data_IF_562047458250
#
_entry.id   IF_562047458250
#
_cell.length_a   1.000
_cell.length_b   1.000
_cell.length_c   1.000
_cell.angle_alpha   90.00
_cell.angle_beta   90.00
_cell.angle_gamma   90.00
#
_symmetry.space_group_name_H-M   'P 1'
#
loop_
_entity.id
_entity.type
_entity.pdbx_description
1 polymer ?
#
# COMPACT_ATOMS: atom_id res chain seq x y z
N UNK A 1 -19.50 -9.71 -27.82
CA UNK A 1 -19.54 -8.75 -26.86
C UNK A 1 -20.09 -9.34 -26.16
N UNK A 2 -19.83 -8.57 -24.47
CA UNK A 2 -19.56 -9.22 -23.68
C UNK A 2 -21.06 -9.62 -22.93
N UNK A 3 -20.99 -10.83 -22.53
CA UNK A 3 -22.23 -10.96 -21.70
C UNK A 3 -22.23 -10.65 -20.31
N UNK A 4 -23.56 -10.00 -19.39
CA UNK A 4 -23.44 -9.76 -18.24
C UNK A 4 -22.90 -11.28 -17.26
N UNK A 5 -21.77 -10.23 -15.96
CA UNK A 5 -21.62 -11.16 -15.07
C UNK A 5 -22.28 -11.91 -14.36
N UNK A 6 -22.53 -12.78 -14.05
CA UNK A 6 -23.50 -13.78 -12.61
C UNK A 6 -23.33 -13.06 -11.42
N UNK A 7 -24.22 -13.00 -10.56
CA UNK A 7 -23.64 -12.11 -9.36
C UNK A 7 -22.84 -13.06 -8.12
N UNK A 8 -23.02 -14.47 -8.66
CA UNK A 8 -22.41 -14.93 -7.65
C UNK A 8 -20.70 -14.75 -8.03
N UNK A 9 -20.79 -14.70 -9.99
CA UNK A 9 -19.26 -14.61 -10.28
C UNK A 9 -18.46 -13.02 -9.64
N UNK A 10 -19.65 -12.43 -10.03
CA UNK A 10 -19.45 -10.77 -9.48
C UNK A 10 -18.77 -10.87 -7.94
N UNK A 11 -19.07 -11.17 -6.80
CA UNK A 11 -18.96 -11.27 -5.72
C UNK A 11 -17.52 -11.86 -5.75
N UNK A 12 -17.60 -13.13 -6.58
CA UNK A 12 -16.12 -13.66 -6.29
C UNK A 12 -15.00 -13.11 -7.20
N UNK A 13 -15.56 -12.34 -7.99
CA UNK A 13 -14.38 -11.68 -9.08
C UNK A 13 -14.17 -10.15 -7.72
N UNK A 14 -14.98 -9.57 -6.92
CA UNK A 14 -14.43 -8.33 -6.48
C UNK A 14 -13.75 -9.15 -5.05
N UNK A 15 -14.13 -10.18 -4.42
CA UNK A 15 -13.30 -10.52 -3.71
C UNK A 15 -11.72 -10.88 -4.20
N UNK A 16 -11.73 -11.68 -4.95
CA UNK A 16 -10.65 -12.34 -5.21
C UNK A 16 -9.57 -11.16 -5.68
N UNK A 17 -10.52 -9.80 -6.13
CA UNK A 17 -9.18 -8.60 -6.28
C UNK A 17 -8.87 -7.78 -4.64
N UNK A 18 -9.15 -9.05 -3.48
CA UNK A 18 -9.14 -8.22 -2.22
C UNK A 18 -9.83 -7.22 -1.15
N UNK A 19 -10.68 -6.95 -2.26
CA UNK A 19 -12.09 -5.86 -1.87
C UNK A 19 -13.33 -6.91 -0.66
N UNK A 20 -13.61 -5.97 0.45
CA UNK A 20 -13.98 -6.11 1.60
C UNK A 20 -15.71 -5.96 0.81
N UNK A 21 -16.41 -6.85 0.23
CA UNK A 21 -17.62 -6.91 -0.20
C UNK A 21 -19.01 -7.01 0.69
N UNK A 22 -20.09 -6.46 0.81
CA UNK A 22 -21.00 -5.84 1.99
C UNK A 22 -22.50 -6.12 1.04
N UNK A 23 -22.79 -7.30 1.21
CA UNK A 23 -24.15 -7.58 0.10
C UNK A 23 -25.26 -6.76 0.50
N UNK A 24 -26.14 -6.33 0.30
CA UNK A 24 -27.24 -4.88 1.32
C UNK A 24 -28.88 -5.48 0.33
N UNK A 25 -29.25 -6.47 1.62
CA UNK A 25 -30.42 -6.57 0.78
C UNK A 25 -31.01 -7.84 -0.41
N UNK A 26 -32.11 -7.53 -1.16
CA UNK A 26 -31.90 -8.47 -2.41
C UNK A 26 -31.34 -7.95 -3.51
N UNK A 27 -29.90 -7.29 -3.17
CA UNK A 27 -29.32 -6.69 -4.48
C UNK A 27 -29.46 -7.40 -5.55
N UNK A 28 -28.94 -9.36 -5.12
CA UNK A 28 -28.65 -9.58 -6.59
C UNK A 28 -29.79 -9.90 -7.47
N UNK A 29 -31.26 -9.45 -7.31
CA UNK A 29 -32.44 -9.83 -7.90
C UNK A 29 -32.87 -7.91 -8.05
N UNK A 30 -32.56 -7.35 -7.36
CA UNK A 30 -32.92 -5.62 -7.46
C UNK A 30 -32.42 -5.16 -8.21
N UNK A 31 -32.82 -4.50 -9.72
CA UNK A 31 -32.65 -3.91 -11.30
C UNK A 31 -33.59 -3.51 -11.68
N UNK A 32 -33.72 -3.02 -13.12
CA UNK A 32 -34.88 -2.52 -13.49
C UNK A 32 -34.76 -2.71 -14.86
N UNK A 33 -34.42 -4.38 -15.13
CA UNK A 33 -34.77 -5.04 -16.32
C UNK A 33 -35.90 -4.92 -17.21
N UNK A 34 -37.28 -4.70 -16.56
CA UNK A 34 -38.37 -4.40 -17.13
C UNK A 34 -38.18 -2.82 -17.30
N UNK A 35 -37.32 -2.37 -17.74
CA UNK A 35 -37.24 -0.97 -18.05
C UNK A 35 -36.95 -0.76 -19.51
N UNK A 36 -35.88 -1.83 -19.95
CA UNK A 36 -34.73 -2.46 -21.01
C UNK A 36 -33.96 -2.88 -21.18
N UNK A 37 -33.47 -3.88 -21.99
CA UNK A 37 -32.47 -4.71 -21.73
C UNK A 37 -31.20 -4.21 -21.01
N UNK A 38 -30.89 -5.28 -20.46
CA UNK A 38 -29.43 -5.54 -19.77
C UNK A 38 -28.40 -6.56 -20.74
N UNK A 39 -27.56 -5.38 -21.07
CA UNK A 39 -26.19 -5.89 -21.95
C UNK A 39 -26.09 -5.76 -23.44
N UNK A 40 -25.42 -6.06 -24.02
CA UNK A 40 -23.95 -5.84 -23.88
C UNK A 40 -23.61 -5.39 -22.93
N UNK A 41 -22.47 -5.63 -22.14
CA UNK A 41 -22.11 -4.73 -21.35
C UNK A 41 -20.35 -4.66 -22.19
N UNK A 42 -20.02 -3.53 -21.54
CA UNK A 42 -18.23 -2.68 -22.33
C UNK A 42 -17.66 -2.24 -21.26
N UNK A 43 -18.46 -1.96 -20.07
CA UNK A 43 -16.99 -0.78 -19.27
C UNK A 43 -17.96 -0.65 -17.61
N UNK A 44 -17.12 -0.14 -17.44
CA UNK A 44 -17.22 0.22 -15.65
C UNK A 44 -17.40 1.84 -15.94
N UNK A 45 -18.19 2.32 -15.05
CA UNK A 45 -18.70 3.62 -14.89
C UNK A 45 -18.41 4.45 -13.62
N UNK A 46 -17.37 5.16 -12.91
CA UNK A 46 -17.16 5.58 -11.72
C UNK A 46 -17.86 6.85 -11.85
N UNK A 47 -18.70 6.96 -10.68
CA UNK A 47 -19.65 7.94 -10.18
C UNK A 47 -19.16 8.54 -8.58
N UNK A 48 -19.68 10.01 -8.21
CA UNK A 48 -19.69 10.54 -7.09
C UNK A 48 -20.54 10.54 -6.64
N UNK A 49 -21.46 10.53 -5.53
CA UNK A 49 -22.87 9.93 -4.90
C UNK A 49 -23.29 11.90 -4.74
N UNK A 50 -22.81 12.92 -4.61
CA UNK A 50 -23.14 14.25 -4.17
C UNK A 50 -23.79 13.74 -2.14
N UNK A 51 -23.10 12.42 -1.79
CA UNK A 51 -23.76 12.05 -0.21
C UNK A 51 -22.40 12.31 0.75
N UNK A 52 -22.90 12.27 2.17
CA UNK A 52 -21.73 11.79 3.01
C UNK A 52 -22.60 10.93 4.01
N UNK A 53 -21.84 10.26 4.78
CA UNK A 53 -22.04 9.16 5.77
C UNK A 53 -22.44 7.76 4.75
N UNK A 54 -22.05 7.00 4.97
CA UNK A 54 -21.76 5.20 4.37
C UNK A 54 -23.28 5.11 4.70
N UNK A 55 -23.95 5.07 5.45
CA UNK A 55 -25.48 4.38 5.64
C UNK A 55 -26.47 5.15 4.93
N UNK A 56 -26.44 6.55 4.72
CA UNK A 56 -27.21 7.11 4.07
C UNK A 56 -26.63 7.18 2.74
N UNK A 57 -26.06 7.02 2.27
CA UNK A 57 -25.31 6.61 0.70
C UNK A 57 -25.77 5.94 -0.06
N UNK A 58 -25.33 4.37 0.97
CA UNK A 58 -26.19 3.02 0.77
C UNK A 58 -27.76 3.34 0.31
N UNK A 59 -28.12 3.83 1.28
CA UNK A 59 -29.79 3.66 1.46
C UNK A 59 -30.07 4.37 -0.21
N UNK A 60 -29.44 5.38 0.12
CA UNK A 60 -29.74 6.46 -1.23
C UNK A 60 -29.38 5.48 -2.73
N UNK A 61 -28.34 5.18 -2.68
CA UNK A 61 -28.03 4.68 -3.77
C UNK A 61 -29.27 2.86 -3.77
N UNK A 62 -29.41 2.71 -3.11
CA UNK A 62 -30.21 1.00 -3.51
C UNK A 62 -31.44 1.96 -3.81
N UNK A 63 -32.40 2.39 -3.04
CA UNK A 63 -33.76 2.68 -3.18
C UNK A 63 -33.49 4.07 -4.04
N UNK A 64 -32.76 4.57 -4.31
CA UNK A 64 -32.82 5.62 -5.48
C UNK A 64 -34.10 6.69 -4.80
N UNK A 65 -34.54 8.25 -5.59
CA UNK A 65 -35.71 9.07 -4.66
C UNK A 65 -37.05 9.16 -5.96
N UNK A 66 -37.33 10.00 -5.78
CA UNK A 66 -38.96 9.99 -6.57
C UNK A 66 -39.22 9.83 -7.77
N UNK A 67 -37.78 11.00 -8.43
CA UNK A 67 -37.65 11.25 -9.91
C UNK A 67 -36.36 10.26 -10.24
N UNK A 68 -35.80 9.67 -9.70
CA UNK A 68 -34.72 8.37 -10.14
C UNK A 68 -34.89 7.36 -9.24
N UNK A 69 -35.75 6.41 -9.76
CA UNK A 69 -35.96 5.20 -8.60
C UNK A 69 -35.07 3.90 -8.31
N UNK A 70 -33.90 3.70 -7.76
CA UNK A 70 -33.38 2.61 -7.54
C UNK A 70 -33.31 1.45 -8.33
N UNK A 71 -32.01 0.12 -8.35
CA UNK A 71 -30.74 0.73 -7.94
C UNK A 71 -29.98 2.08 -8.83
N UNK A 72 -29.32 2.52 -8.34
CA UNK A 72 -28.67 4.05 -8.88
C UNK A 72 -27.23 3.23 -9.16
N UNK A 73 -27.04 2.06 -8.78
CA UNK A 73 -25.75 1.50 -9.02
C UNK A 73 -25.87 0.13 -9.44
N UNK A 74 -24.27 -0.73 -9.51
CA UNK A 74 -23.96 -2.30 -9.14
C UNK A 74 -23.59 -2.04 -7.08
N UNK A 75 -22.90 -1.30 -7.09
CA UNK A 75 -21.93 -1.37 -6.16
C UNK A 75 -21.65 0.10 -5.50
N UNK A 76 -21.88 0.67 -4.01
CA UNK A 76 -21.20 1.88 -3.62
C UNK A 76 -19.73 1.64 -2.97
N UNK A 77 -19.03 2.41 -2.72
CA UNK A 77 -17.84 2.60 -2.63
C UNK A 77 -17.97 3.49 -1.52
N UNK A 78 -17.30 3.52 -0.46
CA UNK A 78 -17.71 3.91 1.01
C UNK A 78 -16.15 4.64 1.63
N UNK A 79 -15.78 5.69 2.21
CA UNK A 79 -14.85 6.03 2.45
C UNK A 79 -13.54 5.06 3.40
N UNK A 80 -14.11 4.34 3.62
CA UNK A 80 -13.45 3.22 4.68
C UNK A 80 -12.99 1.54 3.36
N UNK A 81 -13.59 2.07 1.97
CA UNK A 81 -13.00 1.43 0.85
C UNK A 81 -13.96 -0.08 1.16
N UNK A 82 -15.07 -0.15 1.84
CA UNK A 82 -15.66 -1.20 1.79
C UNK A 82 -16.83 -1.38 -0.01
N UNK A 83 -17.27 -2.46 -0.44
CA UNK A 83 -17.80 -2.26 -1.80
C UNK A 83 -19.33 -3.12 -1.38
N UNK A 84 -20.61 -2.11 -1.39
CA UNK A 84 -21.90 -2.35 -0.84
C UNK A 84 -22.25 -2.86 -2.15
N UNK A 85 -22.98 -3.77 -2.13
CA UNK A 85 -23.77 -4.35 -3.85
C UNK A 85 -25.05 -3.89 -3.63
N UNK A 86 -25.92 -3.35 -4.29
CA UNK A 86 -26.93 -2.64 -3.86
C UNK A 86 -27.86 -2.96 -5.40
N UNK A 87 -27.33 -3.41 -6.23
CA UNK A 87 -28.01 -3.93 -7.68
C UNK A 87 -27.58 -4.79 -8.60
N UNK A 88 -28.23 -5.80 -9.44
CA UNK A 88 -27.43 -6.70 -10.59
C UNK A 88 -28.51 -6.27 -11.49
N UNK A 89 -27.49 -6.00 -12.63
CA UNK A 89 -28.74 -5.88 -14.00
C UNK A 89 -29.14 -4.71 -14.40
N UNK A 90 -29.73 -3.84 -15.12
CA UNK A 90 -29.92 -2.44 -15.40
C UNK A 90 -30.16 -1.46 -14.10
N UNK A 91 -29.53 -1.15 -13.68
CA UNK A 91 -29.34 0.04 -12.75
C UNK A 91 -29.76 1.65 -13.80
N UNK A 92 -30.30 2.67 -12.63
CA UNK A 92 -30.48 3.68 -13.58
C UNK A 92 -29.00 4.91 -12.73
N UNK A 93 -27.70 4.69 -13.74
CA UNK A 93 -27.21 5.49 -13.39
C UNK A 93 -26.04 6.57 -14.16
N UNK A 94 -25.77 5.44 -15.50
CA UNK A 94 -25.19 6.24 -16.72
C UNK A 94 -26.39 6.83 -17.33
N UNK A 95 -27.60 7.27 -17.25
CA UNK A 95 -28.51 7.72 -18.33
C UNK A 95 -28.40 7.98 -19.36
N UNK A 96 -28.60 9.16 -20.33
CA UNK A 96 -28.18 9.11 -21.74
C UNK A 96 -27.10 9.56 -21.86
N UNK A 97 -25.79 9.53 -22.57
CA UNK A 97 -24.49 9.91 -22.99
C UNK A 97 -24.34 9.90 -24.05
N UNK A 98 -22.89 10.17 -24.74
CA UNK A 98 -22.24 10.33 -26.06
C UNK A 98 -22.20 8.73 -26.75
N UNK A 99 -22.41 8.81 -27.69
CA UNK A 99 -22.72 7.31 -28.88
C UNK A 99 -21.15 7.12 -29.43
N UNK A 100 -20.28 8.24 -29.41
CA UNK A 100 -18.88 8.76 -29.97
C UNK A 100 -18.09 7.82 -28.57
N UNK A 101 -18.28 8.51 -27.49
CA UNK A 101 -17.63 7.78 -26.10
C UNK A 101 -17.82 5.89 -26.11
N UNK A 102 -19.42 5.93 -26.44
CA UNK A 102 -19.53 4.58 -26.41
C UNK A 102 -18.54 3.47 -26.91
N UNK A 103 -18.74 4.09 -28.57
CA UNK A 103 -17.75 2.96 -29.62
C UNK A 103 -16.39 3.24 -29.53
N UNK A 104 -15.81 4.65 -28.48
CA UNK A 104 -14.55 4.46 -28.07
C UNK A 104 -14.19 3.14 -26.86
N UNK A 105 -15.10 3.43 -26.20
CA UNK A 105 -15.17 2.05 -24.95
C UNK A 105 -15.11 0.86 -25.73
N UNK A 106 -16.06 0.54 -26.70
CA UNK A 106 -16.00 -0.78 -27.25
C UNK A 106 -14.99 -1.08 -28.18
N UNK A 107 -14.05 -0.57 -28.04
CA UNK A 107 -13.03 -0.27 -29.13
C UNK A 107 -11.98 -0.54 -28.35
N UNK A 108 -11.90 -0.38 -26.76
CA UNK A 108 -10.70 -0.21 -26.12
C UNK A 108 -9.72 0.91 -26.39
N UNK A 109 -10.15 2.18 -26.77
CA UNK A 109 -9.50 3.18 -27.34
C UNK A 109 -9.29 4.71 -26.59
N UNK A 110 -8.28 6.05 -27.01
CA UNK A 110 -9.02 7.05 -26.94
C UNK A 110 -10.22 7.51 -26.38
N UNK A 111 -11.13 8.41 -25.44
CA UNK A 111 -11.83 8.98 -25.58
C UNK A 111 -12.31 10.09 -26.37
N UNK A 112 -13.21 10.61 -27.16
CA UNK A 112 -13.76 11.70 -27.38
C UNK A 112 -14.42 12.49 -26.27
N UNK A 113 -13.92 13.63 -27.19
CA UNK A 113 -14.56 14.85 -25.95
C UNK A 113 -16.34 14.03 -26.21
N UNK A 114 -17.09 14.16 -24.67
CA UNK A 114 -18.12 13.87 -25.37
C UNK A 114 -19.29 15.53 -25.61
N UNK A 115 -19.95 14.79 -26.28
CA UNK A 115 -20.54 16.87 -27.34
C UNK A 115 -22.51 16.38 -27.11
N UNK A 116 -23.20 15.31 -27.07
CA UNK A 116 -24.11 14.91 -27.05
C UNK A 116 -24.49 13.92 -26.29
N UNK A 117 -25.82 13.15 -26.19
CA UNK A 117 -26.46 12.56 -25.22
C UNK A 117 -27.63 11.66 -26.14
N UNK A 118 -27.68 11.11 -26.98
CA UNK A 118 -28.48 10.60 -28.30
C UNK A 118 -28.31 8.84 -27.33
N UNK A 119 -27.45 7.91 -26.78
CA UNK A 119 -27.32 6.80 -26.14
C UNK A 119 -27.64 5.96 -24.42
N UNK A 120 -28.72 4.92 -24.67
CA UNK A 120 -28.98 4.41 -23.00
C UNK A 120 -27.68 4.08 -22.79
N UNK A 121 -27.04 4.26 -21.95
CA UNK A 121 -25.70 4.08 -20.57
C UNK A 121 -26.49 3.04 -19.60
N UNK A 122 -27.40 2.97 -19.35
CA UNK A 122 -27.35 2.22 -18.32
C UNK A 122 -28.00 0.89 -18.44
N UNK A 123 -27.58 0.38 -19.83
CA UNK A 123 -27.36 -1.29 -20.34
C UNK A 123 -26.20 -1.34 -20.69
N UNK A 124 -24.84 -0.58 -20.25
CA UNK A 124 -23.99 -1.07 -21.48
C UNK A 124 -22.62 -0.82 -20.22
N UNK A 125 -23.23 -0.15 -18.65
CA UNK A 125 -21.87 -0.25 -18.02
C UNK A 125 -22.43 -0.87 -16.50
N UNK A 126 -21.40 -1.00 -15.73
CA UNK A 126 -21.34 -1.55 -14.51
C UNK A 126 -21.30 -0.36 -13.40
N UNK A 127 -21.81 0.61 -12.71
CA UNK A 127 -21.89 1.62 -12.12
C UNK A 127 -21.17 1.22 -11.26
N UNK A 128 -20.23 2.41 -10.33
CA UNK A 128 -19.94 2.23 -8.98
C UNK A 128 -19.87 3.57 -8.18
N UNK A 129 -21.15 4.04 -7.44
CA UNK A 129 -21.10 4.83 -6.68
C UNK A 129 -20.55 4.70 -5.30
N UNK A 130 -19.59 6.32 -5.43
CA UNK A 130 -18.45 6.70 -4.68
C UNK A 130 -19.22 7.40 -3.92
N UNK A 131 -18.82 7.36 -1.80
CA UNK A 131 -19.25 8.25 -1.52
C UNK A 131 -18.25 9.19 -1.15
N UNK A 132 -18.56 10.41 -1.53
CA UNK A 132 -17.80 12.07 -1.45
C UNK A 132 -19.58 13.41 -2.69
N UNK A 133 -19.01 13.99 -1.62
CA UNK A 133 -19.52 15.47 -1.58
C UNK A 133 -19.79 16.04 -3.11
N UNK A 134 -18.79 15.58 -3.74
CA UNK A 134 -18.63 16.15 -5.12
C UNK A 134 -18.34 17.88 -5.20
N UNK A 135 -17.54 18.48 -4.46
CA UNK A 135 -17.38 19.98 -4.35
C UNK A 135 -16.12 20.09 -4.87
N UNK A 136 -15.05 18.57 -4.87
CA UNK A 136 -13.76 18.88 -5.39
C UNK A 136 -12.61 19.68 -4.16
N UNK A 137 -13.67 19.29 -2.55
CA UNK A 137 -12.69 19.54 -1.39
C UNK A 137 -12.84 18.37 -0.59
N UNK A 138 -13.69 17.41 -0.65
CA UNK A 138 -13.83 16.53 0.03
C UNK A 138 -12.69 15.56 -0.40
N UNK A 139 -12.07 14.81 0.40
CA UNK A 139 -11.44 14.25 -0.41
C UNK A 139 -11.49 12.82 -0.46
N UNK A 140 -10.64 12.02 -0.76
CA UNK A 140 -10.74 10.68 -1.61
C UNK A 140 -9.57 9.92 -0.67
N UNK A 141 -10.16 9.39 0.47
CA UNK A 141 -9.28 8.25 1.15
C UNK A 141 -8.39 6.98 0.87
N UNK A 142 -7.21 6.84 0.54
CA UNK A 142 -6.48 6.17 -0.27
C UNK A 142 -6.82 4.93 -0.22
N UNK A 143 -7.59 3.99 0.96
CA UNK A 143 -8.52 2.98 1.08
C UNK A 143 -9.80 3.03 -0.04
N UNK A 144 -10.71 4.12 -0.22
CA UNK A 144 -11.36 4.23 -0.82
C UNK A 144 -11.14 4.31 -2.72
N UNK A 145 -9.99 4.89 -2.64
CA UNK A 145 -9.05 4.76 -4.27
C UNK A 145 -8.89 3.31 -4.64
N UNK A 146 -7.83 2.92 -3.71
CA UNK A 146 -7.48 1.10 -4.09
C UNK A 146 -9.26 0.50 -4.29
N UNK A 147 -10.36 0.39 -3.70
CA UNK A 147 -11.11 0.28 -3.78
C UNK A 147 -12.08 -0.01 -5.21
N UNK A 148 -11.88 1.66 -5.91
CA UNK A 148 -12.36 1.95 -7.00
C UNK A 148 -11.70 1.34 -7.89
N UNK A 149 -10.24 1.42 -7.73
CA UNK A 149 -9.43 0.38 -8.96
C UNK A 149 -9.41 -0.83 -8.56
N UNK A 150 -9.97 -1.31 -7.39
CA UNK A 150 -10.03 -2.98 -7.26
C UNK A 150 -11.13 -3.28 -8.11
N UNK A 151 -12.89 -2.53 -7.91
CA UNK A 151 -13.66 -3.41 -8.43
C UNK A 151 -13.62 -2.85 -9.72
N UNK A 152 -12.77 -1.83 -10.22
CA UNK A 152 -13.12 -1.82 -12.01
C UNK A 152 -12.20 -2.91 -12.48
N UNK A 153 -10.91 -2.87 -11.91
CA UNK A 153 -9.92 -4.42 -12.17
C UNK A 153 -10.69 -5.51 -12.03
N UNK A 154 -11.16 -5.91 -11.23
CA UNK A 154 -12.23 -7.36 -11.23
C UNK A 154 -12.95 -7.43 -12.45
N UNK A 155 -13.44 -6.10 -12.93
CA UNK A 155 -14.92 -6.73 -13.72
C UNK A 155 -14.01 -6.39 -15.44
N UNK A 156 -12.25 -5.91 -15.19
CA UNK A 156 -12.06 -6.20 -16.40
C UNK A 156 -11.60 -7.38 -16.78
N UNK A 157 -10.59 -7.73 -16.07
CA UNK A 157 -10.64 -8.87 -15.84
C UNK A 157 -10.99 -10.09 -16.33
N UNK A 158 -12.38 -10.12 -15.26
CA UNK A 158 -13.35 -11.19 -15.89
C UNK A 158 -14.01 -11.06 -17.25
N UNK A 159 -14.26 -9.84 -17.98
CA UNK A 159 -14.08 -9.45 -19.51
C UNK A 159 -13.29 -9.44 -20.10
N UNK A 160 -11.89 -9.84 -20.16
CA UNK A 160 -11.01 -9.51 -20.62
C UNK A 160 -10.59 -8.03 -21.07
N UNK A 161 -11.11 -7.38 -20.70
CA UNK A 161 -11.29 -5.59 -20.80
C UNK A 161 -9.55 -5.15 -20.23
N UNK A 162 -9.34 -3.91 -21.23
CA UNK A 162 -8.41 -3.13 -20.52
C UNK A 162 -8.65 -2.02 -19.61
N UNK A 163 -7.71 -1.22 -19.21
CA UNK A 163 -8.15 -0.02 -18.52
C UNK A 163 -9.09 0.77 -19.36
N UNK A 164 -8.87 1.22 -20.85
CA UNK A 164 -10.05 2.01 -21.52
C UNK A 164 -11.49 1.82 -21.16
N UNK A 165 -11.79 0.83 -20.66
CA UNK A 165 -13.12 0.62 -20.42
C UNK A 165 -14.11 0.62 -19.10
N UNK A 166 -13.05 1.44 -18.41
CA UNK A 166 -13.09 2.14 -16.94
C UNK A 166 -13.09 3.82 -16.88
N UNK A 167 -14.39 4.45 -17.40
CA UNK A 167 -14.22 6.05 -17.41
C UNK A 167 -15.35 6.06 -16.16
N UNK A 168 -15.19 7.63 -16.18
CA UNK A 168 -15.97 8.89 -15.33
C UNK A 168 -17.47 8.70 -16.25
N UNK A 169 -18.46 9.30 -15.34
CA UNK A 169 -19.47 9.85 -16.13
C UNK A 169 -19.02 11.05 -16.40
N UNK A 170 -18.38 11.81 -15.94
CA UNK A 170 -18.12 13.50 -16.39
C UNK A 170 -17.75 13.36 -17.91
N UNK A 171 -16.58 12.06 -18.36
CA UNK A 171 -16.53 11.67 -19.65
C UNK A 171 -17.60 11.07 -20.36
N UNK A 172 -18.72 10.99 -20.24
CA UNK A 172 -19.92 9.93 -20.82
C UNK A 172 -20.89 11.01 -21.08
N UNK A 173 -21.39 12.15 -20.70
CA UNK A 173 -22.64 12.81 -20.59
C UNK A 173 -21.90 14.62 -20.57
N UNK A 174 -22.50 14.96 -21.46
CA UNK A 174 -22.09 16.45 -21.29
C UNK A 174 -22.79 16.93 -20.17
N UNK A 175 -22.11 18.01 -19.57
CA UNK A 175 -22.24 18.77 -18.06
C UNK A 175 -22.27 18.00 -17.19
N UNK A 176 -22.05 16.40 -16.87
CA UNK A 176 -21.78 15.59 -15.83
C UNK A 176 -20.46 16.37 -15.54
N UNK A 177 -20.16 16.15 -13.70
CA UNK A 177 -18.88 16.75 -13.25
C UNK A 177 -18.37 15.38 -12.62
N UNK A 178 -18.93 14.09 -12.10
CA UNK A 178 -18.61 13.46 -11.21
C UNK A 178 -17.67 12.22 -12.63
N UNK A 179 -16.83 11.32 -11.71
CA UNK A 179 -16.09 11.73 -10.40
C UNK A 179 -15.28 13.04 -10.21
N UNK A 180 -15.56 13.70 -9.02
CA UNK A 180 -14.48 14.46 -9.08
C UNK A 180 -13.47 15.00 -8.00
N UNK A 181 -12.01 15.29 -7.78
CA UNK A 181 -11.52 15.34 -7.39
C UNK A 181 -10.11 14.69 -7.43
N UNK A 182 -9.99 13.52 -8.63
CA UNK A 182 -9.23 12.56 -9.18
C UNK A 182 -9.22 12.78 -10.71
N UNK A 183 -8.16 12.53 -11.27
CA UNK A 183 -8.74 12.19 -12.54
C UNK A 183 -8.83 10.96 -13.30
N UNK A 184 -9.86 10.64 -14.51
CA UNK A 184 -9.69 9.31 -14.66
C UNK A 184 -8.79 8.76 -15.41
N UNK A 185 -8.20 9.67 -16.11
CA UNK A 185 -6.35 9.46 -16.66
C UNK A 185 -5.35 8.64 -16.07
N UNK A 186 -5.64 9.29 -14.35
CA UNK A 186 -4.52 8.75 -13.20
C UNK A 186 -5.46 7.41 -12.79
N UNK A 187 -6.89 7.10 -12.23
CA UNK A 187 -7.51 6.02 -12.36
C UNK A 187 -6.87 5.10 -13.36
N UNK A 188 -7.20 5.02 -14.32
CA UNK A 188 -7.12 4.36 -15.69
C UNK A 188 -5.27 3.65 -15.50
N UNK A 189 -4.58 4.73 -15.35
CA UNK A 189 -2.86 4.54 -14.81
C UNK A 189 -3.06 3.37 -13.89
N UNK A 190 -3.91 3.65 -12.89
CA UNK A 190 -3.85 2.45 -11.32
C UNK A 190 -4.05 1.12 -12.05
N UNK A 191 -5.41 1.37 -13.01
CA UNK A 191 -6.38 0.10 -12.91
C UNK A 191 -5.29 -0.81 -14.03
N UNK A 192 -4.46 -0.15 -15.22
CA UNK A 192 -3.64 -0.87 -16.05
C UNK A 192 -2.40 -1.56 -15.45
N UNK A 193 -1.90 -0.88 -14.08
CA UNK A 193 -1.12 -1.86 -13.50
C UNK A 193 -1.42 -2.17 -12.93
N UNK A 194 -2.65 -2.78 -11.96
CA UNK A 194 -2.72 -3.44 -11.15
C UNK A 194 -3.05 -4.31 -12.56
N UNK A 195 -3.88 -4.31 -13.60
CA UNK A 195 -4.10 -5.65 -14.46
C UNK A 195 -2.82 -6.17 -14.88
N UNK A 196 -1.42 -5.91 -14.98
CA UNK A 196 -0.49 -6.97 -15.04
C UNK A 196 0.14 -7.90 -14.03
N UNK A 197 -0.77 -7.20 -12.69
CA UNK A 197 -0.38 -8.46 -11.72
C UNK A 197 -1.41 -9.28 -11.49
N UNK A 198 -0.88 -10.57 -10.12
CA UNK A 198 -1.90 -10.89 -10.07
C UNK A 198 -3.26 -10.33 -9.67
N UNK A 199 -4.21 -10.73 -9.02
CA UNK A 199 -5.60 -10.53 -8.64
C UNK A 199 -5.51 -10.41 -7.00
N UNK A 200 -5.60 -9.17 -6.68
CA UNK A 200 -5.34 -8.73 -5.24
C UNK A 200 -3.88 -9.15 -4.80
N UNK A 201 -3.12 -8.50 -5.78
CA UNK A 201 -1.81 -7.52 -5.66
C UNK A 201 -2.35 -6.37 -4.79
N UNK A 202 -0.79 -6.13 -4.00
CA UNK A 202 -1.25 -4.85 -3.16
C UNK A 202 -0.12 -3.71 -3.83
N UNK A 203 -0.15 -2.24 -3.72
CA UNK A 203 0.87 -1.49 -4.14
C UNK A 203 2.29 -1.49 -3.20
N UNK A 204 2.50 -2.10 -2.29
CA UNK A 204 3.21 -2.41 -0.88
C UNK A 204 2.45 -1.17 0.15
N UNK A 205 2.77 -1.61 1.18
CA UNK A 205 2.64 -0.37 2.05
C UNK A 205 3.44 0.93 1.83
N UNK A 206 3.18 2.13 1.96
CA UNK A 206 4.25 3.16 1.94
C UNK A 206 5.15 2.52 3.38
N UNK A 207 6.38 2.07 3.68
CA UNK A 207 7.40 2.12 4.34
C UNK A 207 7.94 3.32 4.98
N UNK A 208 6.63 4.04 5.89
CA UNK A 208 6.97 5.37 6.44
C UNK A 208 6.99 4.78 8.09
N UNK A 209 6.70 3.14 8.35
CA UNK A 209 7.05 2.93 9.78
C UNK A 209 8.58 2.22 9.43
N UNK A 210 9.46 2.88 10.33
CA UNK A 210 11.01 2.11 10.77
C UNK A 210 10.61 0.65 10.61
N UNK A 211 11.76 -0.27 10.02
CA UNK A 211 12.20 -1.33 11.08
C UNK A 211 12.68 -1.37 11.66
N UNK A 212 12.50 -2.50 12.66
CA UNK A 212 13.40 -2.47 13.69
C UNK A 212 14.21 -3.61 14.06
N UNK A 213 15.28 -2.84 14.47
CA UNK A 213 16.80 -3.80 14.79
C UNK A 213 16.52 -4.42 16.71
N UNK A 214 16.44 -5.95 16.66
CA UNK A 214 16.00 -6.64 18.04
C UNK A 214 16.67 -7.55 18.45
N UNK A 215 18.25 -7.65 17.97
CA UNK A 215 18.91 -8.72 18.39
C UNK A 215 19.60 -8.73 19.72
N UNK A 216 20.15 -9.99 20.23
CA UNK A 216 20.09 -10.33 21.52
C UNK A 216 21.01 -11.95 21.99
N UNK A 217 22.05 -11.72 22.24
CA UNK A 217 22.91 -12.82 22.55
C UNK A 217 23.67 -12.76 23.66
N UNK A 218 23.60 -14.24 24.34
CA UNK A 218 23.92 -14.65 25.86
C UNK A 218 25.65 -15.10 25.47
N UNK A 219 26.10 -15.74 23.90
CA UNK A 219 27.22 -16.82 23.77
C UNK A 219 28.48 -15.86 24.36
N UNK A 220 29.15 -16.06 24.74
CA UNK A 220 30.33 -15.30 25.32
C UNK A 220 31.51 -14.80 24.14
N UNK A 221 32.04 -13.59 24.39
CA UNK A 221 32.93 -13.01 23.32
C UNK A 221 34.21 -12.51 23.95
N UNK A 222 35.05 -13.27 23.35
CA UNK A 222 36.69 -13.13 24.02
C UNK A 222 37.08 -11.56 22.93
N UNK A 223 37.50 -11.38 24.07
CA UNK A 223 38.41 -9.97 23.34
C UNK A 223 39.98 -10.05 23.73
N UNK A 224 40.92 -9.93 23.10
CA UNK A 224 42.38 -9.80 23.25
C UNK A 224 42.26 -8.35 24.00
N UNK A 225 43.05 -7.91 24.29
CA UNK A 225 43.31 -6.40 24.51
C UNK A 225 44.12 -6.08 23.46
N UNK A 226 44.17 -4.52 23.38
CA UNK A 226 44.87 -3.82 22.24
C UNK A 226 44.17 -3.54 20.66
N UNK A 227 42.83 -5.17 20.35
CA UNK A 227 42.73 -5.63 19.50
C UNK A 227 41.48 -5.41 18.99
N UNK A 228 40.76 -4.71 17.65
CA UNK A 228 40.05 -4.54 17.40
C UNK A 228 39.60 -6.06 16.67
N UNK A 229 38.25 -6.59 17.05
CA UNK A 229 37.39 -7.60 16.73
C UNK A 229 36.18 -6.83 16.28
N UNK A 230 35.97 -6.96 15.00
CA UNK A 230 34.23 -7.32 14.57
C UNK A 230 33.49 -8.47 15.45
N UNK A 231 32.22 -7.59 15.96
CA UNK A 231 31.15 -8.29 16.98
C UNK A 231 30.23 -9.26 15.91
N UNK A 232 30.55 -10.74 15.72
CA UNK A 232 28.99 -11.08 15.43
C UNK A 232 28.08 -11.23 15.96
N UNK A 233 26.57 -10.53 16.29
CA UNK A 233 26.13 -10.72 16.97
C UNK A 233 24.42 -10.51 16.48
N UNK A 234 24.05 -12.50 16.46
CA UNK A 234 23.21 -12.68 15.43
C UNK A 234 23.88 -12.78 14.25
N UNK A 235 24.59 -12.29 13.92
CA UNK A 235 24.91 -12.00 12.33
C UNK A 235 26.13 -10.66 12.34
N UNK A 236 27.05 -10.92 11.20
CA UNK A 236 28.33 -9.79 11.25
C UNK A 236 27.72 -8.71 10.20
N UNK A 237 26.99 -8.95 9.85
CA UNK A 237 26.20 -7.89 8.65
C UNK A 237 24.57 -7.27 9.04
N UNK A 238 24.63 -5.98 9.92
CA UNK A 238 23.54 -5.26 10.87
C UNK A 238 22.53 -5.01 9.60
N UNK A 239 23.07 -4.37 9.21
CA UNK A 239 22.29 -3.89 7.93
C UNK A 239 23.29 -3.98 6.38
N UNK A 240 22.34 -4.67 5.83
CA UNK A 240 22.48 -4.59 4.17
C UNK A 240 21.90 -3.72 3.19
N UNK A 241 22.46 -2.81 2.14
CA UNK A 241 21.05 -2.39 0.81
C UNK A 241 21.43 -1.03 1.45
N UNK A 242 20.75 -0.34 0.12
CA UNK A 242 20.32 1.17 0.54
C UNK A 242 19.26 1.51 1.64
N UNK A 243 20.21 1.87 2.72
CA UNK A 243 18.92 1.49 4.05
C UNK A 243 19.36 3.61 5.49
N UNK A 244 18.22 3.99 5.38
CA UNK A 244 18.89 5.03 6.39
C UNK A 244 18.64 4.07 7.95
N UNK A 245 19.09 4.78 8.62
CA UNK A 245 19.07 3.19 10.24
C UNK A 245 19.83 4.96 11.58
N UNK A 246 19.12 4.42 12.85
CA UNK A 246 19.56 4.63 13.67
C UNK A 246 19.87 3.12 14.60
N UNK A 247 21.23 3.29 15.60
CA UNK A 247 21.41 1.40 16.17
C UNK A 247 21.91 2.03 16.96
N UNK A 248 22.37 1.01 17.89
CA UNK A 248 22.53 1.11 19.63
C UNK A 248 23.28 -0.38 19.75
N UNK A 249 24.78 -0.80 20.11
CA UNK A 249 24.72 -1.75 20.27
C UNK A 249 25.14 -2.03 21.99
N UNK A 250 24.74 -2.48 22.41
CA UNK A 250 24.79 -2.56 23.64
C UNK A 250 25.63 -4.46 24.23
N UNK A 251 26.76 -3.78 25.26
CA UNK A 251 27.51 -5.07 25.93
C UNK A 251 27.52 -4.76 27.14
N UNK A 252 27.82 -5.98 27.72
CA UNK A 252 28.25 -6.64 28.69
C UNK A 252 29.05 -7.35 29.19
N UNK A 253 30.47 -6.78 30.05
CA UNK A 253 31.23 -7.49 29.74
C UNK A 253 32.01 -7.60 30.95
N UNK A 254 32.78 -8.48 31.54
CA UNK A 254 33.66 -8.50 32.64
C UNK A 254 35.14 -7.61 32.99
N UNK A 255 35.19 -6.60 32.84
CA UNK A 255 36.26 -5.45 32.43
C UNK A 255 36.98 -5.58 34.28
N UNK A 256 38.49 -5.39 33.79
CA UNK A 256 38.97 -5.10 35.12
C UNK A 256 38.74 -3.25 35.43
N UNK A 257 38.48 -3.01 36.78
CA UNK A 257 38.28 -2.16 37.14
C UNK A 257 39.47 -0.35 36.41
N UNK A 258 39.45 0.17 36.11
CA UNK A 258 40.29 1.64 35.21
C UNK A 258 40.71 1.01 34.02
N UNK A 259 39.83 0.04 33.30
CA UNK A 259 40.41 -0.47 32.09
C UNK A 259 39.39 0.26 31.08
N UNK A 260 38.80 0.19 29.89
CA UNK A 260 38.79 0.83 28.87
C UNK A 260 38.30 -0.25 27.90
N UNK A 261 36.97 -0.25 27.94
CA UNK A 261 36.12 -0.78 26.44
C UNK A 261 35.92 0.33 25.10
N UNK A 262 36.27 0.80 23.74
CA UNK A 262 36.35 1.03 22.40
C UNK A 262 34.71 0.52 22.36
N UNK A 263 34.34 0.92 21.02
CA UNK A 263 33.07 0.51 20.23
C UNK A 263 33.00 1.09 18.78
N UNK A 264 32.87 0.95 17.95
CA UNK A 264 32.45 1.93 16.99
C UNK A 264 31.74 0.70 15.61
N UNK A 265 30.43 1.73 14.99
CA UNK A 265 30.12 0.77 13.99
C UNK A 265 30.99 1.33 12.64
N UNK A 266 31.07 0.77 11.25
CA UNK A 266 31.89 0.63 10.02
C UNK A 266 31.04 0.50 8.93
N UNK A 267 30.94 1.30 7.90
CA UNK A 267 30.21 0.57 6.62
C UNK A 267 31.74 -0.55 5.88
N UNK A 268 31.16 -1.52 5.57
CA UNK A 268 32.01 -2.43 4.78
C UNK A 268 31.51 -2.07 3.62
N UNK A 269 32.40 -1.37 2.26
CA UNK A 269 31.89 -0.85 0.77
C UNK A 269 32.52 -2.50 0.08
N UNK A 270 31.68 -2.74 -1.24
CA UNK A 270 31.62 -3.85 -2.05
C UNK A 270 33.30 -3.79 -2.45
N UNK A 271 34.54 -2.96 -2.48
CA UNK A 271 35.55 -3.00 -2.78
C UNK A 271 36.65 -3.40 -1.43
N UNK A 272 35.87 -3.37 -0.56
CA UNK A 272 36.60 -3.77 0.82
C UNK A 272 36.92 -2.93 1.72
N UNK A 273 37.05 -1.66 1.49
CA UNK A 273 37.33 -0.62 1.81
C UNK A 273 36.60 -0.18 3.22
N UNK A 274 36.46 0.66 3.85
CA UNK A 274 35.92 0.67 5.61
C UNK A 274 35.32 2.45 5.51
N UNK A 275 34.59 2.88 5.74
CA UNK A 275 34.19 3.84 6.38
C UNK A 275 34.11 3.89 7.94
N UNK A 276 34.48 4.49 8.95
CA UNK A 276 34.64 4.20 10.52
C UNK A 276 33.67 5.39 10.97
N UNK A 277 32.51 5.24 11.86
CA UNK A 277 32.15 6.38 12.65
C UNK A 277 33.43 6.49 13.83
N UNK A 278 32.95 7.08 14.79
CA UNK A 278 33.50 7.93 15.66
C UNK A 278 33.44 6.81 16.82
N UNK A 279 34.54 6.63 17.71
CA UNK A 279 34.53 5.87 18.70
C UNK A 279 33.77 6.29 20.09
N UNK A 280 33.27 5.61 20.73
CA UNK A 280 32.43 5.46 21.74
C UNK A 280 33.16 4.57 22.79
N UNK A 281 33.64 5.34 24.29
CA UNK A 281 34.70 4.59 25.23
C UNK A 281 33.72 4.21 26.40
N UNK A 282 33.83 3.67 27.03
CA UNK A 282 33.54 3.18 28.16
C UNK A 282 34.66 2.59 29.31
N UNK A 283 34.35 3.38 30.35
CA UNK A 283 35.28 2.53 31.36
C UNK A 283 35.10 1.86 32.30
N UNK A 284 35.57 0.19 32.57
CA UNK A 284 35.55 -0.79 33.41
C UNK A 284 35.10 -0.17 34.66
N UNK A 285 34.39 -1.17 35.24
CA UNK A 285 33.81 -0.96 37.14
C UNK A 285 33.63 -2.17 37.54
N UNK A 286 34.01 -2.42 38.85
CA UNK A 286 34.21 -3.53 39.88
C UNK A 286 32.63 -4.21 39.51
N UNK A 287 32.73 -5.78 38.82
CA UNK A 287 31.68 -6.38 38.17
C UNK A 287 31.14 -6.49 37.01
N UNK A 288 30.32 -6.81 36.31
CA UNK A 288 30.12 -6.38 35.19
C UNK A 288 30.20 -4.93 34.37
N UNK A 289 30.95 -4.34 33.84
CA UNK A 289 30.41 -3.00 33.20
C UNK A 289 28.65 -3.30 31.81
N UNK A 290 28.40 -2.54 31.92
CA UNK A 290 27.24 -2.26 30.82
C UNK A 290 27.57 -1.01 29.71
N UNK A 291 28.37 -1.24 28.79
CA UNK A 291 28.59 -0.37 28.00
C UNK A 291 27.36 -0.26 26.39
N UNK A 292 27.39 0.68 25.81
CA UNK A 292 26.76 1.55 25.46
C UNK A 292 27.30 2.34 24.20
N UNK A 293 27.15 1.93 22.68
CA UNK A 293 27.61 2.47 21.40
C UNK A 293 26.49 2.60 20.42
N UNK A 294 26.50 3.82 20.21
CA UNK A 294 24.76 4.17 19.36
C UNK A 294 25.71 5.14 18.23
N UNK A 295 25.29 4.78 16.71
CA UNK A 295 25.16 5.74 15.39
C UNK A 295 24.28 5.49 14.61
N UNK A 296 24.19 6.58 13.90
CA UNK A 296 23.07 7.03 12.93
C UNK A 296 23.73 7.25 11.66
N UNK A 297 22.90 6.94 10.87
CA UNK A 297 23.98 7.30 9.34
C UNK A 297 22.79 6.49 8.49
N UNK A 298 23.48 6.03 7.11
CA UNK A 298 22.84 5.75 5.98
C UNK A 298 24.02 4.46 4.96
N UNK A 299 23.45 3.58 4.69
CA UNK A 299 24.15 2.69 3.93
C UNK A 299 24.23 2.37 2.33
N UNK A 300 24.75 2.57 0.86
CA UNK A 300 24.35 2.36 -0.11
C UNK A 300 24.21 1.09 -0.21
N UNK A 301 23.44 0.94 -1.48
CA UNK A 301 22.45 -0.18 -2.01
C UNK A 301 23.96 -1.88 -1.99
N UNK A 302 25.29 -1.88 -2.23
CA UNK A 302 26.18 -2.58 -1.69
C UNK A 302 27.45 -2.57 -0.69
N UNK A 303 26.82 -1.97 0.41
CA UNK A 303 27.30 -1.84 1.85
C UNK A 303 26.46 -2.11 2.10
N UNK A 304 27.56 -2.47 3.51
CA UNK A 304 26.77 -3.60 4.88
C UNK A 304 28.02 -2.68 6.22
N UNK A 305 27.06 -2.53 7.12
CA UNK A 305 26.58 -2.13 8.85
C UNK A 305 27.41 -2.94 8.98
N UNK A 306 28.27 -2.64 10.45
CA UNK A 306 28.70 -3.41 10.66
C UNK A 306 29.37 -3.19 12.49
N UNK A 307 29.77 -3.36 13.29
CA UNK A 307 29.97 -3.22 14.85
C UNK A 307 31.17 -3.66 15.47
N UNK A 308 32.03 -3.38 15.96
CA UNK A 308 33.74 -3.59 16.14
C UNK A 308 33.43 -3.03 17.78
N UNK A 309 34.67 -3.48 18.30
CA UNK A 309 35.01 -3.22 19.51
C UNK A 309 36.26 -3.81 20.17
N UNK A 310 37.13 -2.85 20.87
CA UNK A 310 38.58 -3.03 21.67
C UNK A 310 38.39 -2.53 22.96
N UNK A 311 39.18 -3.65 23.84
CA UNK A 311 39.46 -4.11 25.10
C UNK A 311 40.88 -2.65 25.35
N UNK A 312 41.05 -1.86 26.05
CA UNK A 312 42.29 -1.22 26.43
C UNK A 312 42.10 -1.80 28.31
N UNK A 313 43.49 -2.57 28.55
CA UNK A 313 43.70 -2.68 30.26
C UNK A 313 44.55 -1.29 30.60
N UNK A 314 43.98 -0.98 31.53
CA UNK A 314 44.73 0.14 32.71
C UNK A 314 46.14 0.11 32.46
N UNK A 315 46.74 -1.42 32.72
CA UNK A 315 47.90 -1.79 32.84
C UNK A 315 48.29 -1.68 31.55
N UNK A 316 49.49 -1.06 31.23
CA UNK A 316 49.71 -1.12 29.35
C UNK A 316 50.82 -2.57 28.97
N UNK A 317 50.70 -3.54 30.25
CA UNK A 317 51.87 -4.74 30.23
C UNK A 317 50.89 -5.58 30.24
N UNK A 318 49.28 -5.65 30.90
CA UNK A 318 48.67 -6.84 31.13
C UNK A 318 47.75 -7.16 29.63
N UNK A 319 48.51 -8.58 29.03
CA UNK A 319 47.82 -9.22 28.11
C UNK A 319 46.62 -10.23 28.08
N UNK A 320 45.80 -10.00 29.79
CA UNK A 320 44.71 -10.86 29.75
C UNK A 320 43.39 -10.40 29.01
N UNK A 321 42.80 -11.35 28.01
CA UNK A 321 41.93 -11.20 27.37
C UNK A 321 40.60 -10.88 28.19
N UNK A 322 39.70 -10.66 28.00
CA UNK A 322 38.22 -9.69 28.35
C UNK A 322 36.79 -10.97 28.00
N UNK A 323 36.07 -10.95 28.33
CA UNK A 323 35.00 -11.73 28.19
C UNK A 323 33.50 -10.53 28.43
N UNK A 324 32.88 -10.69 26.66
CA UNK A 324 31.88 -9.71 26.58
C UNK A 324 30.51 -11.28 26.91
N UNK A 325 29.53 -10.83 28.10
CA UNK A 325 29.06 -12.12 28.13
C UNK A 325 27.96 -11.82 27.50
N UNK A 326 27.29 -10.40 27.31
CA UNK A 326 25.88 -10.36 26.78
C UNK A 326 26.47 -9.39 25.24
N UNK A 327 25.74 -9.69 24.25
CA UNK A 327 24.96 -8.47 23.49
C UNK A 327 23.81 -8.50 23.07
N UNK A 328 23.50 -6.70 22.60
CA UNK A 328 22.39 -6.38 22.59
C UNK A 328 22.26 -5.39 20.73
N UNK A 329 21.96 -5.46 19.91
CA UNK A 329 21.70 -4.34 18.99
C UNK A 329 20.15 -4.08 19.13
N UNK A 330 19.75 -2.53 18.73
CA UNK A 330 18.80 -2.15 19.18
C UNK A 330 19.07 -1.07 18.32
N UNK A 331 18.03 -0.54 16.99
CA UNK A 331 17.62 0.17 16.18
C UNK A 331 16.48 0.77 15.59
N UNK A 332 16.44 1.64 14.45
CA UNK A 332 15.36 1.17 13.25
C UNK A 332 15.76 1.71 12.11
N UNK A 333 15.28 1.39 11.14
CA UNK A 333 15.69 1.14 9.55
C UNK A 333 14.99 1.78 8.73
N UNK A 334 15.27 1.86 7.51
CA UNK A 334 14.22 2.24 6.37
C UNK A 334 14.90 1.70 5.16
N UNK A 335 13.69 1.36 4.29
CA UNK A 335 14.36 0.83 3.01
C UNK A 335 15.08 2.03 1.78
#
# INVERSE_FOLDING_TARGET
MATPIGASAFVAALRKEGLRVVEVGSWRTHNRNHKGPWGPVHGVMIHHTVTSGSARTVEICRTGYSTLPGPLCHGVITKDGRVHLVGHGRANHAGMGDDDVLRAVIAERSLPPDNEANTDGNRHFYGFECENLGDGRDPWPAAQLDAIERAAAALCRHHGWKAESVIGHLEWQPGKVDPRGFSMNTMRARVRERLNHNPGWDWGEEDDVPKVIGEYQTSDIRLAPRQWKTLDIKGTDILTGATRYQVMAHLTAALPAGSTIQGRFYHLRPDGTRWESGIIERVGTPGNTYADFHHSGSIARGEKLRFEAAYYPADPNDDAPVTIVTSRLRGLYWD
#
